data_IF_702946682906
#
_entry.id   IF_702946682906
#
_cell.length_a   1.000
_cell.length_b   1.000
_cell.length_c   1.000
_cell.angle_alpha   90.00
_cell.angle_beta   90.00
_cell.angle_gamma   90.00
#
_symmetry.space_group_name_H-M   'P 1'
#
loop_
_entity.id
_entity.type
_entity.pdbx_description
1 polymer ?
#
# COMPACT_ATOMS: atom_id res chain seq x y z
N UNK A 1 -15.49 0.70 -7.50
CA UNK A 1 -14.45 -0.35 -8.09
C UNK A 1 -13.59 0.26 -6.56
N UNK A 2 -12.38 -0.51 -6.86
CA UNK A 2 -11.43 -0.81 -5.62
C UNK A 2 -10.25 -0.20 -5.71
N UNK A 3 -9.70 0.65 -4.88
CA UNK A 3 -8.30 1.03 -5.06
C UNK A 3 -7.66 0.28 -4.34
N UNK A 4 -6.42 -0.13 -4.65
CA UNK A 4 -4.89 -0.93 -3.22
C UNK A 4 -3.89 -0.30 -4.16
N UNK A 5 -3.39 0.52 -2.47
CA UNK A 5 -2.43 1.32 -2.75
C UNK A 5 -1.51 0.50 -2.10
N UNK A 6 -0.20 0.47 -2.19
CA UNK A 6 0.95 -0.56 -1.78
C UNK A 6 1.80 -0.26 -1.43
N UNK A 7 2.41 -0.42 -0.22
CA UNK A 7 3.69 -0.04 -0.06
C UNK A 7 4.74 -1.60 0.18
N UNK A 8 5.95 -0.67 0.29
CA UNK A 8 7.22 -2.50 0.49
C UNK A 8 8.17 -1.86 1.60
N UNK A 9 8.65 -2.94 2.28
CA UNK A 9 9.08 -3.03 3.19
C UNK A 9 10.44 -4.05 3.34
N UNK A 10 11.64 -3.69 3.00
CA UNK A 10 12.65 -4.55 3.34
C UNK A 10 12.95 -4.81 1.71
N UNK A 11 13.94 -5.75 1.47
CA UNK A 11 14.77 -5.87 0.56
C UNK A 11 14.09 -7.33 -0.31
N UNK A 12 14.77 -7.68 -1.64
CA UNK A 12 14.36 -8.93 -2.20
C UNK A 12 15.05 -10.03 -2.19
N UNK A 13 16.43 -9.13 -2.38
CA UNK A 13 17.33 -10.14 -2.09
C UNK A 13 17.66 -11.45 -0.99
N UNK A 14 18.22 -12.55 -1.11
CA UNK A 14 18.32 -13.46 -1.02
C UNK A 14 19.71 -13.75 -0.24
N UNK A 15 21.01 -13.21 -0.78
CA UNK A 15 22.38 -13.84 -0.74
C UNK A 15 22.53 -12.30 0.16
N UNK A 16 23.59 -11.72 1.36
CA UNK A 16 23.77 -11.06 1.74
C UNK A 16 22.85 -9.71 2.11
N UNK A 17 21.35 -10.41 2.25
CA UNK A 17 20.15 -9.62 2.64
C UNK A 17 20.18 -8.74 3.87
N UNK A 18 20.14 -7.60 3.77
CA UNK A 18 20.16 -7.02 5.07
C UNK A 18 18.93 -6.95 5.93
N UNK A 19 17.97 -7.42 5.28
CA UNK A 19 16.51 -7.81 6.26
C UNK A 19 15.85 -9.08 5.93
N UNK A 20 16.02 -9.56 7.02
CA UNK A 20 15.09 -11.21 7.02
C UNK A 20 13.78 -11.52 6.57
N UNK A 21 12.99 -10.12 6.30
CA UNK A 21 11.46 -10.06 6.15
C UNK A 21 11.63 -9.23 4.63
N UNK A 22 10.62 -9.64 4.11
CA UNK A 22 10.13 -8.65 2.99
C UNK A 22 8.70 -8.83 3.02
N UNK A 23 8.27 -7.42 3.23
CA UNK A 23 6.74 -7.30 3.54
C UNK A 23 5.95 -6.35 2.37
N UNK A 24 4.75 -6.65 1.65
CA UNK A 24 4.01 -5.50 1.29
C UNK A 24 2.66 -5.53 1.65
N UNK A 25 2.55 -4.32 2.10
CA UNK A 25 1.25 -3.73 2.19
C UNK A 25 0.98 -3.03 1.60
N UNK A 26 -0.86 -3.42 1.55
CA UNK A 26 -2.09 -2.87 0.55
C UNK A 26 -2.88 -2.30 1.42
N UNK A 27 -3.28 -1.49 1.20
CA UNK A 27 -4.75 -0.24 1.88
C UNK A 27 -5.29 -0.90 0.64
N UNK A 28 -6.85 -1.10 0.65
CA UNK A 28 -8.21 -1.60 0.05
C UNK A 28 -8.86 -0.24 0.32
N UNK A 29 -9.40 0.81 -0.74
CA UNK A 29 -10.49 1.55 -0.09
C UNK A 29 -11.10 1.30 -1.20
N UNK A 30 -12.90 1.88 -1.12
CA UNK A 30 -14.29 1.80 -2.54
C UNK A 30 -14.21 2.73 -2.44
N UNK A 31 -14.29 3.24 -3.87
CA UNK A 31 -14.50 4.61 -4.42
C UNK A 31 -15.20 5.34 -4.17
N UNK A 32 -16.91 4.65 -3.82
CA UNK A 32 -18.03 5.40 -2.73
C UNK A 32 -17.61 6.36 -1.66
N UNK A 33 -16.16 5.17 -1.18
CA UNK A 33 -15.65 5.84 0.40
C UNK A 33 -14.68 7.17 0.27
N UNK A 34 -13.93 6.87 -1.22
CA UNK A 34 -12.59 7.90 -1.10
C UNK A 34 -13.66 9.55 -0.52
N UNK A 35 -14.00 10.22 -0.96
CA UNK A 35 -14.61 11.54 -0.74
C UNK A 35 -14.59 11.35 1.35
N UNK A 36 -15.38 10.50 1.52
CA UNK A 36 -15.53 10.41 3.05
C UNK A 36 -14.10 10.39 4.02
N UNK A 37 -12.98 9.54 3.79
CA UNK A 37 -12.02 8.95 4.05
C UNK A 37 -11.02 10.26 3.99
N UNK A 38 -11.04 10.90 2.62
CA UNK A 38 -10.25 12.61 2.66
C UNK A 38 -10.55 13.40 3.71
N UNK A 39 -12.15 13.44 4.15
CA UNK A 39 -12.20 14.86 4.82
C UNK A 39 -12.09 14.45 6.41
N UNK A 40 -11.86 12.99 6.80
CA UNK A 40 -11.94 12.31 7.71
C UNK A 40 -10.36 12.57 8.23
N UNK A 41 -9.53 12.44 6.91
CA UNK A 41 -7.99 12.12 7.18
C UNK A 41 -7.73 13.48 6.84
N UNK A 42 -8.33 14.43 6.62
CA UNK A 42 -7.99 16.30 6.88
C UNK A 42 -8.35 16.20 8.38
N UNK A 43 -9.55 16.10 8.63
CA UNK A 43 -9.79 15.97 9.99
C UNK A 43 -8.56 15.55 11.14
N UNK A 44 -8.62 14.17 10.93
CA UNK A 44 -7.51 14.00 11.82
C UNK A 44 -6.09 14.10 11.64
N UNK A 45 -5.71 14.87 10.25
CA UNK A 45 -4.70 15.31 10.51
C UNK A 45 -4.35 17.18 11.40
N UNK A 46 -5.28 17.46 11.18
CA UNK A 46 -5.16 18.81 11.83
C UNK A 46 -5.39 18.88 13.34
N UNK A 47 -6.27 17.50 14.09
CA UNK A 47 -6.17 16.98 14.99
C UNK A 47 -4.36 16.76 15.83
N UNK A 48 -3.92 15.93 14.78
CA UNK A 48 -2.72 15.68 15.23
C UNK A 48 -1.42 17.43 15.08
N UNK A 49 -2.01 18.31 14.30
CA UNK A 49 -1.68 19.58 14.14
C UNK A 49 -1.67 20.43 15.56
N UNK A 50 -2.73 20.32 15.88
CA UNK A 50 -3.23 21.17 17.35
C UNK A 50 -2.75 20.42 18.43
N UNK A 51 -2.86 18.88 18.45
CA UNK A 51 -2.08 18.33 20.28
C UNK A 51 -0.65 18.11 19.64
N UNK A 52 0.21 18.18 18.54
CA UNK A 52 1.61 17.28 18.46
C UNK A 52 2.78 18.87 17.55
N UNK A 53 1.84 19.36 16.95
CA UNK A 53 2.35 20.53 16.47
C UNK A 53 2.73 20.04 14.90
N UNK A 54 2.31 18.75 14.53
CA UNK A 54 2.99 18.62 13.72
C UNK A 54 2.08 19.17 12.06
N UNK A 55 2.94 19.77 11.28
CA UNK A 55 2.20 20.38 10.03
C UNK A 55 1.57 19.27 8.81
N UNK A 56 0.10 20.08 9.00
CA UNK A 56 -0.81 19.14 8.00
C UNK A 56 -0.15 18.66 6.88
N UNK A 57 0.90 19.28 6.06
CA UNK A 57 1.03 18.58 5.27
C UNK A 57 2.19 18.08 4.92
N UNK A 58 3.11 17.85 6.18
CA UNK A 58 4.07 17.04 6.78
C UNK A 58 3.87 15.16 6.59
N UNK A 59 4.71 15.05 5.59
CA UNK A 59 4.57 13.60 5.33
C UNK A 59 5.20 12.69 6.93
N UNK A 60 4.21 11.68 7.38
CA UNK A 60 4.65 10.82 8.22
C UNK A 60 4.92 9.57 7.96
N UNK A 61 6.34 9.58 8.04
CA UNK A 61 7.01 8.47 7.63
C UNK A 61 7.70 7.62 9.18
N UNK A 62 7.20 6.20 9.40
CA UNK A 62 7.16 5.34 10.31
C UNK A 62 8.91 5.49 10.77
N UNK A 63 10.06 5.32 9.77
CA UNK A 63 11.18 5.10 10.15
C UNK A 63 11.41 6.33 10.98
N UNK A 64 11.59 7.95 10.75
CA UNK A 64 11.97 8.78 11.46
C UNK A 64 11.72 8.42 12.86
N UNK A 65 9.93 8.07 13.07
CA UNK A 65 9.50 8.08 14.46
C UNK A 65 9.69 7.10 15.12
N UNK A 66 10.12 5.15 14.52
CA UNK A 66 11.06 4.57 15.71
C UNK A 66 12.52 4.48 15.90
N UNK A 67 12.88 4.83 14.80
CA UNK A 67 14.81 5.31 14.87
C UNK A 67 15.16 5.97 15.76
N UNK A 68 16.05 5.52 16.54
CA UNK A 68 16.73 6.82 17.56
C UNK A 68 17.37 7.86 16.69
N UNK A 69 17.50 9.10 17.09
CA UNK A 69 18.46 10.09 16.93
C UNK A 69 17.92 10.58 15.34
N UNK A 70 16.78 10.96 15.05
CA UNK A 70 16.32 11.29 14.08
C UNK A 70 15.56 12.49 14.29
N UNK A 71 15.83 13.80 14.50
CA UNK A 71 15.27 14.72 14.44
C UNK A 71 13.85 15.21 14.12
N UNK A 72 12.91 14.62 14.39
CA UNK A 72 11.42 15.15 13.93
C UNK A 72 11.23 16.32 15.47
N UNK A 73 11.80 17.66 14.83
CA UNK A 73 11.33 18.52 15.33
C UNK A 73 11.53 19.01 17.09
N UNK A 74 12.43 17.80 17.70
CA UNK A 74 12.82 18.09 19.47
C UNK A 74 11.53 16.89 19.60
N UNK A 75 10.86 16.13 18.98
CA UNK A 75 9.76 15.77 19.51
C UNK A 75 9.97 14.62 19.88
N UNK A 76 9.91 14.23 22.10
CA UNK A 76 9.96 12.73 22.58
C UNK A 76 9.71 11.67 21.72
N UNK A 77 10.96 10.90 22.28
CA UNK A 77 10.82 9.29 21.65
C UNK A 77 9.12 8.74 22.20
N UNK A 78 8.56 9.22 23.15
CA UNK A 78 7.50 8.50 23.73
C UNK A 78 5.98 9.25 23.09
N UNK A 79 6.43 10.45 22.59
CA UNK A 79 5.32 11.15 21.83
C UNK A 79 5.38 11.13 20.16
N UNK A 80 6.25 10.46 19.65
CA UNK A 80 6.69 9.92 18.30
C UNK A 80 5.80 8.38 18.31
N UNK A 81 6.18 7.69 19.15
CA UNK A 81 5.35 6.51 19.20
C UNK A 81 3.99 6.54 19.47
N UNK A 82 3.73 7.57 20.29
CA UNK A 82 2.15 7.88 20.79
C UNK A 82 1.53 8.30 19.43
N UNK A 83 2.16 9.24 18.94
CA UNK A 83 1.91 9.67 17.38
C UNK A 83 1.71 8.80 16.47
N UNK A 84 2.10 7.56 16.33
CA UNK A 84 2.35 6.30 15.27
C UNK A 84 1.15 5.51 15.82
N UNK A 85 0.73 5.29 17.37
CA UNK A 85 -0.08 5.15 17.64
C UNK A 85 -1.78 5.44 17.52
N UNK A 86 -1.88 6.99 17.39
CA UNK A 86 -3.03 7.46 17.43
C UNK A 86 -3.35 7.30 15.57
N UNK A 87 -2.37 6.86 14.67
CA UNK A 87 -2.34 6.92 13.21
C UNK A 87 -3.18 5.37 13.29
N UNK A 88 -2.61 4.46 13.69
CA UNK A 88 -3.13 2.72 13.61
C UNK A 88 -4.35 2.87 14.71
N UNK A 89 -4.60 4.02 15.34
CA UNK A 89 -6.03 3.47 16.31
C UNK A 89 -6.97 4.28 15.14
N UNK A 90 -6.77 5.61 14.42
CA UNK A 90 -7.60 6.33 13.35
C UNK A 90 -7.84 4.90 12.31
N UNK A 91 -6.76 4.16 11.64
CA UNK A 91 -6.80 3.49 10.89
C UNK A 91 -7.57 2.15 11.33
N UNK A 92 -7.75 1.47 12.29
CA UNK A 92 -8.66 0.24 13.00
C UNK A 92 -9.75 0.90 13.32
N UNK A 93 -10.18 2.16 13.69
CA UNK A 93 -11.27 2.68 13.63
C UNK A 93 -12.23 2.44 12.93
N UNK A 94 -11.68 2.78 11.32
CA UNK A 94 -12.18 2.35 9.89
C UNK A 94 -13.04 0.78 9.23
N UNK A 95 -14.40 1.25 8.94
CA UNK A 95 -14.75 -0.46 8.77
C UNK A 95 -14.68 -0.28 7.03
N UNK A 96 -14.41 0.97 6.53
CA UNK A 96 -14.66 1.57 4.55
C UNK A 96 -12.87 1.25 4.40
N UNK A 97 -12.20 0.77 5.25
CA UNK A 97 -10.21 0.69 4.83
C UNK A 97 -10.16 -1.12 5.24
N UNK A 98 -9.65 -1.50 4.45
CA UNK A 98 -9.14 -2.89 4.66
C UNK A 98 -7.07 -3.26 4.21
N UNK A 99 -7.04 -3.68 5.11
CA UNK A 99 -5.72 -4.04 5.10
C UNK A 99 -5.32 -5.15 4.34
N UNK A 100 -4.01 -5.52 3.67
CA UNK A 100 -4.30 -6.82 3.28
C UNK A 100 -2.24 -6.91 3.28
N UNK A 101 -2.07 -7.62 3.92
CA UNK A 101 -0.17 -7.43 4.35
C UNK A 101 0.06 -9.34 3.85
N UNK A 102 1.13 -9.47 3.13
CA UNK A 102 2.04 -10.31 2.24
C UNK A 102 3.42 -10.30 3.43
N UNK A 103 3.89 -10.94 4.22
CA UNK A 103 5.39 -11.34 4.46
C UNK A 103 5.97 -12.59 4.33
N UNK A 104 6.96 -12.57 3.52
CA UNK A 104 8.00 -13.61 3.10
C UNK A 104 8.90 -13.74 3.93
N UNK A 105 9.23 -14.92 5.08
CA UNK A 105 10.30 -14.79 5.34
C UNK A 105 11.41 -15.64 4.69
N UNK A 106 12.58 -15.07 4.49
CA UNK A 106 13.68 -15.22 3.45
C UNK A 106 14.15 -16.53 3.85
N UNK A 107 14.64 -17.33 5.24
CA UNK A 107 14.93 -17.77 5.78
C UNK A 107 14.54 -19.00 4.73
N UNK A 108 15.68 -20.23 4.91
CA UNK A 108 15.56 -21.32 4.46
C UNK A 108 15.31 -21.17 3.03
N UNK A 109 14.64 -20.41 2.13
CA UNK A 109 14.34 -20.27 0.69
C UNK A 109 15.14 -20.84 -0.50
N UNK A 110 15.26 -21.69 -1.39
CA UNK A 110 16.00 -21.83 -2.12
C UNK A 110 16.51 -20.64 -2.78
N UNK A 111 18.01 -20.73 -3.29
CA UNK A 111 18.63 -19.18 -3.87
C UNK A 111 18.32 -18.80 -5.10
N UNK A 112 17.10 -19.59 -5.66
CA UNK A 112 16.76 -19.15 -7.17
C UNK A 112 15.06 -18.67 -6.75
N UNK A 113 14.58 -18.74 -5.34
CA UNK A 113 13.61 -18.21 -5.45
C UNK A 113 13.48 -16.53 -5.51
N UNK A 114 12.15 -16.31 -5.88
CA UNK A 114 11.73 -15.03 -6.56
C UNK A 114 10.80 -14.12 -5.40
N UNK A 115 11.73 -13.78 -4.33
CA UNK A 115 10.91 -13.18 -3.27
C UNK A 115 9.85 -11.79 -4.06
N UNK A 116 10.04 -11.16 -4.67
CA UNK A 116 9.42 -10.05 -5.41
C UNK A 116 8.45 -10.71 -6.02
N UNK A 117 8.50 -11.56 -6.84
CA UNK A 117 7.10 -12.37 -7.68
C UNK A 117 6.52 -13.28 -7.32
N UNK A 118 7.02 -13.78 -6.08
CA UNK A 118 6.02 -15.09 -4.83
C UNK A 118 5.36 -13.39 -3.85
N UNK A 119 5.86 -12.52 -3.37
CA UNK A 119 5.21 -11.49 -2.44
C UNK A 119 4.15 -11.00 -3.59
N UNK A 120 4.43 -10.21 -4.59
CA UNK A 120 3.26 -10.38 -5.19
C UNK A 120 1.87 -11.00 -5.68
N UNK A 121 2.61 -11.83 -6.89
CA UNK A 121 1.42 -12.97 -7.20
C UNK A 121 0.53 -13.46 -5.61
N UNK A 122 0.76 -14.03 -4.47
CA UNK A 122 0.24 -13.83 -3.44
C UNK A 122 -1.10 -12.43 -3.13
N UNK A 123 -0.52 -11.22 -2.93
CA UNK A 123 -1.09 -10.24 -2.87
C UNK A 123 -2.06 -9.78 -3.63
N UNK A 124 -1.49 -10.19 -5.34
CA UNK A 124 -2.44 -9.96 -6.13
C UNK A 124 -3.69 -10.76 -6.08
N UNK A 125 -3.73 -12.37 -5.96
CA UNK A 125 -4.57 -13.50 -5.32
C UNK A 125 -5.36 -13.12 -4.57
N UNK A 126 -4.74 -12.54 -3.73
CA UNK A 126 -5.88 -12.22 -2.13
C UNK A 126 -6.70 -11.25 -3.02
N UNK A 127 -6.17 -10.26 -3.44
CA UNK A 127 -7.24 -8.88 -3.60
C UNK A 127 -8.32 -9.58 -4.57
N UNK A 128 -8.00 -10.28 -5.53
CA UNK A 128 -8.92 -10.26 -7.04
C UNK A 128 -10.02 -11.65 -5.74
N UNK A 129 -9.16 -12.68 -5.19
CA UNK A 129 -9.99 -13.45 -4.83
C UNK A 129 -11.38 -12.71 -3.47
N UNK A 130 -10.75 -11.25 -2.84
CA UNK A 130 -11.57 -10.96 -1.91
C UNK A 130 -12.53 -10.32 -2.92
N UNK A 131 -12.22 -9.49 -3.50
CA UNK A 131 -13.38 -8.95 -4.65
C UNK A 131 -14.53 -9.95 -5.71
N UNK A 132 -13.96 -11.01 -6.10
CA UNK A 132 -14.61 -12.42 -6.77
C UNK A 132 -15.98 -12.52 -5.39
N UNK A 133 -15.12 -12.83 -4.06
CA UNK A 133 -16.27 -13.73 -3.19
C UNK A 133 -17.29 -12.09 -2.62
N UNK A 134 -17.04 -11.37 -3.06
CA UNK A 134 -17.47 -10.07 -2.43
C UNK A 134 -17.38 -9.93 -1.05
N UNK A 135 -15.87 -10.33 -0.17
CA UNK A 135 -15.43 -10.02 1.07
C UNK A 135 -15.39 -8.46 1.70
N UNK A 136 -15.13 -8.05 0.42
CA UNK A 136 -15.15 -6.18 1.16
C UNK A 136 -16.23 -5.70 1.73
N UNK A 137 -16.68 -4.56 2.01
CA UNK A 137 -18.16 -4.30 2.31
C UNK A 137 -18.42 -3.50 1.63
N UNK A 138 -20.16 -3.27 1.65
CA UNK A 138 -20.86 -2.85 0.79
C UNK A 138 -21.39 -3.87 -0.21
N UNK A 139 -20.31 -5.27 -0.23
CA UNK A 139 -21.19 -6.29 -0.98
C UNK A 139 -21.76 -6.21 -2.33
N UNK A 140 -20.55 -5.16 -3.49
CA UNK A 140 -20.88 -4.72 -4.75
C UNK A 140 -20.79 -5.42 -5.63
N UNK A 141 -21.65 -5.86 -6.10
CA UNK A 141 -21.39 -6.80 -7.40
C UNK A 141 -20.80 -6.24 -8.69
N UNK A 142 -20.10 -7.26 -9.32
CA UNK A 142 -19.27 -6.35 -10.50
C UNK A 142 -17.97 -5.71 -10.79
N UNK A 143 -17.30 -5.76 -9.30
CA UNK A 143 -16.36 -4.31 -8.93
C UNK A 143 -14.80 -4.90 -9.75
N UNK A 144 -14.52 -3.73 -10.27
CA UNK A 144 -12.93 -4.23 -11.06
C UNK A 144 -11.96 -3.71 -9.40
N UNK A 145 -10.47 -4.09 -9.81
CA UNK A 145 -9.58 -3.76 -8.71
C UNK A 145 -8.27 -2.67 -9.49
N UNK A 146 -7.98 -1.95 -8.83
CA UNK A 146 -6.90 -0.55 -9.43
C UNK A 146 -5.91 -0.67 -8.20
N UNK A 147 -4.60 -1.06 -9.33
CA UNK A 147 -2.94 -1.48 -8.50
C UNK A 147 -2.24 0.04 -8.74
N UNK A 148 -2.04 0.17 -7.46
CA UNK A 148 -1.11 1.55 -7.27
C UNK A 148 -0.15 1.32 -6.04
N UNK A 149 0.88 0.57 -7.01
CA UNK A 149 2.32 0.58 -5.96
C UNK A 149 3.30 1.87 -6.15
N UNK A 150 3.78 1.77 -4.45
CA UNK A 150 4.44 2.68 -4.17
C UNK A 150 5.85 2.12 -4.98
N UNK A 151 6.80 3.38 -5.75
CA UNK A 151 8.08 2.98 -5.96
C UNK A 151 8.76 1.46 -6.03
N UNK A 152 7.76 0.76 -6.87
CA UNK A 152 8.27 -0.57 -7.08
C UNK A 152 9.20 -0.68 -8.52
N UNK A 153 9.77 -1.81 -8.58
CA UNK A 153 10.17 -1.91 -9.93
C UNK A 153 8.85 -2.38 -11.24
N UNK A 154 8.28 -1.39 -11.52
CA UNK A 154 7.55 -0.94 -12.94
C UNK A 154 7.52 -2.38 -13.70
N UNK A 155 8.78 -2.58 -13.67
CA UNK A 155 8.96 -3.29 -15.59
C UNK A 155 8.65 -5.30 -14.94
N UNK A 156 9.44 -5.43 -13.45
CA UNK A 156 9.11 -6.58 -13.04
C UNK A 156 7.10 -6.69 -12.81
N UNK A 157 6.79 -5.42 -12.06
CA UNK A 157 5.37 -5.88 -12.14
C UNK A 157 4.55 -5.66 -13.01
N UNK A 158 5.06 -5.04 -14.15
CA UNK A 158 3.87 -5.07 -15.41
C UNK A 158 3.76 -6.38 -16.25
N UNK A 159 5.38 -7.25 -16.31
CA UNK A 159 5.47 -8.34 -16.91
C UNK A 159 4.58 -9.40 -15.75
N UNK A 160 4.55 -9.17 -14.26
CA UNK A 160 3.83 -10.22 -13.45
C UNK A 160 2.55 -10.31 -13.83
N UNK A 161 1.98 -8.80 -13.79
CA UNK A 161 1.02 -8.69 -14.23
C UNK A 161 0.36 -9.46 -15.79
N UNK A 162 1.18 -9.34 -16.87
CA UNK A 162 0.85 -9.70 -17.88
C UNK A 162 0.72 -11.38 -17.86
N UNK A 163 1.73 -12.29 -17.45
CA UNK A 163 1.75 -13.22 -17.04
C UNK A 163 0.85 -14.29 -16.56
N UNK A 164 0.38 -13.35 -15.09
CA UNK A 164 -0.81 -13.63 -14.23
C UNK A 164 -2.40 -13.19 -15.52
N UNK A 165 -2.30 -12.72 -16.26
CA UNK A 165 -3.80 -12.50 -16.95
C UNK A 165 -3.69 -13.62 -17.81
N UNK A 166 -2.49 -13.90 -18.11
CA UNK A 166 -2.49 -15.75 -19.75
C UNK A 166 -2.63 -16.56 -18.49
N UNK A 167 -1.97 -16.92 -17.18
CA UNK A 167 -2.18 -17.90 -16.52
C UNK A 167 -1.55 -17.91 -15.08
N UNK A 168 -2.69 -17.91 -14.36
CA UNK A 168 -2.86 -17.99 -12.76
C UNK A 168 -2.85 -19.14 -12.44
N UNK A 169 -1.56 -19.85 -11.99
CA UNK A 169 -1.58 -20.85 -10.74
C UNK A 169 -1.79 -20.94 -9.34
N UNK A 170 -2.11 -21.13 -8.65
CA UNK A 170 -2.92 -21.12 -7.20
C UNK A 170 -2.36 -22.45 -6.91
N UNK A 171 -1.90 -22.02 -5.69
CA UNK A 171 -0.24 -23.13 -5.39
C UNK A 171 -1.10 -23.98 -4.57
N UNK A 172 -2.43 -23.53 -3.22
CA UNK A 172 -3.47 -24.56 -2.16
C UNK A 172 -4.05 -25.80 -3.49
N UNK A 173 -4.45 -25.66 -4.65
CA UNK A 173 -5.31 -26.44 -5.38
C UNK A 173 -3.82 -27.46 -6.14
N UNK A 174 -3.41 -28.78 -5.50
CA UNK A 174 -2.26 -29.29 -6.29
C UNK A 174 -3.46 -29.97 -6.66
N UNK A 175 -3.88 -30.64 -7.98
CA UNK A 175 -3.56 -32.19 -8.40
C UNK A 175 -4.47 -32.26 -9.58
N UNK A 176 -5.29 -31.13 -9.84
CA UNK A 176 -6.13 -31.50 -11.33
C UNK A 176 -6.01 -30.00 -11.96
N UNK A 177 -6.10 -30.03 -13.41
CA UNK A 177 -5.67 -29.22 -14.23
C UNK A 177 -6.78 -28.07 -13.96
N UNK A 178 -6.70 -27.06 -12.98
CA UNK A 178 -7.51 -25.81 -13.11
C UNK A 178 -6.41 -24.84 -12.87
N UNK A 179 -6.31 -23.98 -14.00
CA UNK A 179 -5.70 -22.34 -13.97
C UNK A 179 -7.23 -21.82 -13.70
N UNK A 180 -7.40 -20.95 -12.67
CA UNK A 180 -8.38 -20.04 -12.61
C UNK A 180 -8.56 -19.22 -14.19
N UNK A 181 -9.35 -18.76 -14.39
CA UNK A 181 -9.41 -17.86 -15.38
C UNK A 181 -8.48 -17.05 -15.25
N UNK A 182 -7.62 -16.20 -15.80
CA UNK A 182 -7.04 -15.49 -16.58
C UNK A 182 -7.81 -13.88 -15.42
N UNK A 183 -6.55 -13.52 -14.61
CA UNK A 183 -6.99 -11.91 -13.97
C UNK A 183 -7.69 -10.92 -14.82
N UNK A 184 -9.10 -10.85 -14.92
CA UNK A 184 -9.86 -10.60 -15.38
C UNK A 184 -10.40 -9.21 -14.53
N UNK A 185 -10.23 -8.93 -13.77
CA UNK A 185 -11.28 -7.86 -12.67
C UNK A 185 -9.60 -6.63 -12.36
N UNK A 186 -8.74 -6.46 -12.90
CA UNK A 186 -7.12 -5.50 -12.67
C UNK A 186 -7.40 -4.99 -13.60
N UNK A 187 -7.34 -3.35 -13.41
CA UNK A 187 -6.78 -2.78 -14.30
C UNK A 187 -5.48 -2.33 -13.61
N UNK A 188 -4.43 -2.65 -13.94
CA UNK A 188 -3.19 -2.06 -13.17
C UNK A 188 -2.71 -0.73 -13.96
N UNK A 189 -2.76 0.25 -12.85
CA UNK A 189 -2.18 1.90 -13.64
C UNK A 189 -0.89 2.46 -12.51
N UNK A 190 0.46 2.50 -13.67
CA UNK A 190 1.61 2.24 -12.51
C UNK A 190 1.57 3.99 -12.49
N UNK A 191 1.32 4.44 -11.68
CA UNK A 191 1.82 5.92 -11.74
C UNK A 191 3.31 5.72 -10.76
N UNK A 192 3.85 6.80 -11.88
CA UNK A 192 5.41 6.55 -11.75
C UNK A 192 5.16 8.45 -10.51
N UNK A 193 5.42 7.98 -9.75
CA UNK A 193 6.08 9.46 -8.37
C UNK A 193 7.25 10.20 -9.23
N UNK A 194 7.15 10.94 -10.47
CA UNK A 194 8.31 11.68 -10.70
C UNK A 194 8.26 12.64 -9.42
N UNK A 195 9.73 12.72 -9.02
CA UNK A 195 10.22 13.47 -8.27
C UNK A 195 9.87 14.86 -8.46
N UNK A 196 8.87 15.39 -7.79
CA UNK A 196 8.72 16.76 -8.15
C UNK A 196 9.86 17.32 -7.92
N UNK A 197 10.50 17.83 -9.16
CA UNK A 197 11.81 18.73 -9.07
C UNK A 197 11.13 20.55 -8.81
N UNK A 198 12.00 21.20 -7.75
CA UNK A 198 12.04 22.04 -7.26
C UNK A 198 10.88 23.17 -7.84
N UNK A 199 9.97 23.57 -6.90
CA UNK A 199 9.51 25.07 -7.66
C UNK A 199 8.21 25.20 -9.04
N UNK A 200 7.79 25.27 -8.59
CA UNK A 200 6.29 25.70 -9.46
C UNK A 200 5.30 26.20 -8.54
N UNK A 201 5.47 27.39 -8.31
CA UNK A 201 4.41 28.26 -7.06
C UNK A 201 3.57 28.67 -8.56
N UNK A 202 2.35 28.49 -8.33
CA UNK A 202 1.20 28.81 -9.00
C UNK A 202 0.04 29.50 -7.88
N UNK A 203 0.65 30.92 -7.46
CA UNK A 203 -0.40 32.05 -6.61
C UNK A 203 -1.28 32.64 -7.82
N UNK A 204 -2.66 32.04 -8.10
CA UNK A 204 -3.54 33.42 -8.72
C UNK A 204 -3.42 34.42 -8.46
N UNK A 205 -2.51 35.19 -9.22
CA UNK A 205 -3.20 36.59 -8.75
C UNK A 205 -4.21 37.35 -8.86
N UNK A 206 -4.86 37.76 -7.48
CA UNK A 206 -6.03 38.83 -7.82
C UNK A 206 -5.47 39.99 -7.24
N UNK A 207 -4.99 40.77 -8.28
CA UNK A 207 -5.50 41.99 -8.05
C UNK A 207 -6.99 42.25 -8.11
N UNK A 208 -7.45 42.91 -7.25
CA UNK A 208 -8.51 44.47 -7.74
C UNK A 208 -9.70 44.47 -6.14
N UNK A 209 -9.33 45.37 -5.29
CA UNK A 209 -10.35 46.13 -4.25
C UNK A 209 -9.96 45.51 -3.14
#
# INVERSE_FOLDING_TARGET
>A
MYYLYIDESGDTGLVNSPSRYFALTGLVIHETNWTAIVNDLVVFRRNLRVTHGLKVRAEIHANPFVQHGQPLSGTPRHVKLYILRQCIDWLASRNDVHVITVVIDKQGKPPKYNVFEQAWQVLIQRFENTIQHKNFPGGFSDQQGMIIPDNTDAKKLTGLLRKMRHFNAVPSQSFFCSARPVVQKLTATIYYRRPLLQGFYFFPNSSNY
#
